data_IF_978943387038
#
_entry.id   IF_978943387038
#
_cell.length_a   1.000
_cell.length_b   1.000
_cell.length_c   1.000
_cell.angle_alpha   90.00
_cell.angle_beta   90.00
_cell.angle_gamma   90.00
#
_symmetry.space_group_name_H-M   'P 1'
#
loop_
_entity.id
_entity.type
_entity.pdbx_description
1 polymer ?
#
# COMPACT_ATOMS: atom_id res chain seq x y z
N UNK A 1 11.26 14.40 13.92
CA UNK A 1 10.82 13.42 13.30
C UNK A 1 9.27 13.72 13.28
N UNK A 2 8.98 13.22 11.94
CA UNK A 2 7.29 13.27 11.74
C UNK A 2 7.12 11.85 11.31
N UNK A 3 6.37 11.19 12.22
CA UNK A 3 5.72 9.96 11.79
C UNK A 3 4.46 10.36 10.62
N UNK A 4 4.48 9.91 9.69
CA UNK A 4 3.49 9.86 8.39
C UNK A 4 2.44 8.75 8.45
N UNK A 5 1.23 8.43 9.60
CA UNK A 5 0.42 7.63 9.14
C UNK A 5 -0.88 7.44 7.81
N UNK A 6 -0.81 6.60 7.10
CA UNK A 6 -1.87 6.69 6.73
C UNK A 6 -2.96 5.61 6.40
N UNK A 7 -4.17 5.71 6.15
CA UNK A 7 -5.37 4.16 6.08
C UNK A 7 -6.05 4.88 4.45
N UNK A 8 -6.44 3.83 4.02
CA UNK A 8 -7.50 3.80 2.67
C UNK A 8 -8.53 2.81 2.58
N UNK A 9 -9.45 3.22 2.18
CA UNK A 9 -9.96 2.24 1.31
C UNK A 9 -10.50 2.32 0.36
N UNK A 10 -10.61 1.06 -0.15
CA UNK A 10 -11.08 0.35 -1.31
C UNK A 10 -12.21 -0.24 -1.79
N UNK A 11 -12.80 0.53 -2.59
CA UNK A 11 -14.06 -0.01 -3.12
C UNK A 11 -14.28 -0.46 -4.50
N UNK A 12 -13.90 -1.24 -5.12
CA UNK A 12 -13.80 -1.66 -6.60
C UNK A 12 -14.83 -2.82 -7.28
N UNK A 13 -15.67 -2.12 -8.47
CA UNK A 13 -16.83 -2.85 -8.89
C UNK A 13 -15.79 -3.31 -9.91
N UNK A 14 -15.41 -4.60 -10.48
CA UNK A 14 -14.73 -5.12 -11.42
C UNK A 14 -15.75 -5.72 -12.45
N UNK A 15 -15.93 -4.61 -13.63
CA UNK A 15 -17.14 -4.76 -14.61
C UNK A 15 -16.75 -6.03 -15.17
N UNK A 16 -16.28 -7.29 -14.98
CA UNK A 16 -16.15 -8.86 -15.18
C UNK A 16 -17.45 -9.35 -14.60
N UNK A 17 -18.39 -9.40 -15.53
CA UNK A 17 -19.10 -10.32 -15.44
C UNK A 17 -19.13 -11.94 -15.77
N UNK A 18 -19.03 -12.92 -14.94
CA UNK A 18 -18.87 -14.04 -14.99
C UNK A 18 -20.27 -14.12 -14.60
N UNK A 19 -20.86 -15.41 -15.30
CA UNK A 19 -21.64 -15.97 -14.99
C UNK A 19 -23.15 -14.95 -14.27
N UNK A 20 -23.02 -13.53 -15.19
CA UNK A 20 -24.10 -12.99 -14.49
C UNK A 20 -24.30 -12.36 -13.05
N UNK A 21 -23.07 -12.29 -12.76
CA UNK A 21 -22.36 -12.05 -11.39
C UNK A 21 -21.58 -10.75 -10.87
N UNK A 22 -21.79 -9.62 -10.53
CA UNK A 22 -20.89 -8.50 -10.10
C UNK A 22 -19.76 -9.35 -9.40
N UNK A 23 -18.36 -9.14 -9.82
CA UNK A 23 -17.36 -9.20 -9.01
C UNK A 23 -17.24 -8.14 -8.07
N UNK A 24 -17.04 -8.37 -6.89
CA UNK A 24 -16.76 -6.90 -5.88
C UNK A 24 -15.17 -7.23 -5.63
N UNK A 25 -14.91 -5.80 -5.42
CA UNK A 25 -13.40 -5.82 -4.61
C UNK A 25 -13.55 -4.86 -3.37
N UNK A 26 -13.36 -4.91 -2.08
CA UNK A 26 -13.18 -4.38 -1.19
C UNK A 26 -12.17 -4.77 -0.36
N UNK A 27 -11.62 -3.43 -0.12
CA UNK A 27 -9.92 -3.50 0.50
C UNK A 27 -9.82 -2.72 1.39
N UNK A 28 -8.92 -2.81 2.94
CA UNK A 28 -8.46 -2.05 3.49
C UNK A 28 -6.88 -1.37 3.86
N UNK A 29 -6.47 -0.70 3.11
CA UNK A 29 -5.07 -0.69 3.58
C UNK A 29 -4.63 0.12 4.94
N UNK A 30 -3.53 0.28 5.73
CA UNK A 30 -2.55 0.91 6.75
C UNK A 30 -1.62 0.61 6.50
N UNK A 31 -0.79 2.24 6.50
CA UNK A 31 0.61 2.60 6.96
C UNK A 31 1.14 2.99 7.45
N UNK A 32 2.02 3.15 8.02
CA UNK A 32 3.41 4.51 8.64
C UNK A 32 4.31 4.44 8.14
N UNK A 33 5.05 5.54 7.78
CA UNK A 33 6.31 6.23 7.63
C UNK A 33 7.16 6.73 8.65
N UNK A 34 7.99 6.01 8.62
CA UNK A 34 9.34 6.43 9.83
C UNK A 34 10.15 7.04 9.02
N UNK A 35 10.48 8.58 9.38
CA UNK A 35 11.45 9.36 8.66
C UNK A 35 13.14 8.62 10.05
N UNK A 36 14.25 8.52 9.33
CA UNK A 36 15.25 7.71 9.43
C UNK A 36 15.81 9.03 10.53
N UNK A 37 15.82 9.52 11.24
CA UNK A 37 16.48 10.74 12.18
C UNK A 37 18.22 10.56 11.71
N UNK A 38 18.29 11.54 11.02
CA UNK A 38 20.26 12.21 10.64
C UNK A 38 20.43 11.62 8.97
N UNK A 39 19.57 11.24 8.05
CA UNK A 39 19.20 11.01 6.79
C UNK A 39 18.30 11.48 6.27
N UNK A 40 17.97 11.72 5.03
CA UNK A 40 16.88 12.13 4.78
C UNK A 40 16.14 10.60 3.96
N UNK A 41 16.32 9.92 4.46
CA UNK A 41 15.54 8.80 4.05
C UNK A 41 14.44 8.58 4.91
N UNK A 42 13.63 7.63 4.42
CA UNK A 42 12.34 7.09 4.97
C UNK A 42 11.97 5.54 4.68
N UNK A 43 11.60 5.08 5.81
CA UNK A 43 10.83 3.64 5.61
C UNK A 43 9.37 3.86 5.88
N UNK A 44 8.82 3.13 4.78
CA UNK A 44 7.35 2.96 5.04
C UNK A 44 7.02 1.57 5.21
N UNK A 45 6.24 1.07 6.14
CA UNK A 45 5.59 0.32 6.03
C UNK A 45 3.71 0.30 5.70
N UNK A 46 3.48 -1.01 5.08
CA UNK A 46 2.01 -0.57 4.53
C UNK A 46 2.02 -1.86 4.83
N UNK A 47 0.28 -2.45 4.94
CA UNK A 47 -0.44 -3.76 5.43
C UNK A 47 -1.90 -3.22 4.61
N UNK A 48 -2.52 -4.05 3.45
CA UNK A 48 -3.32 -3.93 2.69
C UNK A 48 -4.25 -5.48 3.25
N UNK A 49 -5.20 -5.17 3.72
CA UNK A 49 -6.49 -6.77 3.67
C UNK A 49 -7.57 -6.08 2.93
N UNK A 50 -7.63 -7.18 2.17
CA UNK A 50 -9.12 -7.32 1.39
C UNK A 50 -9.94 -8.14 0.94
N UNK A 51 -11.01 -8.27 0.77
CA UNK A 51 -11.78 -9.46 -0.04
C UNK A 51 -12.18 -9.01 -1.52
N UNK A 52 -11.94 -9.80 -2.64
CA UNK A 52 -12.01 -9.82 -3.51
C UNK A 52 -12.83 -11.29 -3.83
N UNK A 53 -13.94 -10.52 -4.59
CA UNK A 53 -14.66 -12.16 -4.97
C UNK A 53 -16.35 -11.57 -4.56
N UNK A 54 -17.70 -12.42 -5.21
CA UNK A 54 -18.97 -12.32 -4.80
C UNK A 54 -19.28 -14.01 -4.08
N UNK A 55 -19.97 -14.08 -2.92
CA UNK A 55 -20.50 -15.00 -2.57
C UNK A 55 -21.61 -15.74 -2.96
N UNK A 56 -22.51 -15.00 -4.31
CA UNK A 56 -23.30 -15.86 -4.72
C UNK A 56 -23.05 -17.00 -6.21
N UNK A 57 -23.74 -17.86 -6.52
CA UNK A 57 -23.56 -18.73 -7.43
C UNK A 57 -22.04 -19.25 -7.76
N UNK A 58 -21.31 -19.64 -6.48
CA UNK A 58 -19.90 -20.82 -6.31
C UNK A 58 -19.05 -19.86 -6.73
N UNK A 59 -18.85 -18.46 -6.49
CA UNK A 59 -17.54 -18.18 -7.27
C UNK A 59 -16.95 -17.95 -6.02
N UNK A 60 -15.44 -18.14 -6.22
CA UNK A 60 -14.25 -18.15 -5.22
C UNK A 60 -14.52 -16.78 -4.73
N UNK A 61 -14.68 -16.39 -3.62
CA UNK A 61 -14.28 -15.51 -2.79
C UNK A 61 -12.82 -15.58 -2.29
N UNK A 62 -12.17 -14.81 -2.74
CA UNK A 62 -10.35 -14.64 -2.11
C UNK A 62 -10.68 -13.56 -1.29
N UNK A 63 -10.25 -13.77 0.06
CA UNK A 63 -9.10 -12.82 0.79
C UNK A 63 -7.72 -13.14 0.81
N UNK A 64 -7.57 -12.07 0.19
CA UNK A 64 -5.99 -11.10 0.50
C UNK A 64 -5.29 -10.48 1.57
N UNK A 65 -4.00 -10.63 2.20
CA UNK A 65 -3.28 -9.68 3.07
C UNK A 65 -1.76 -9.51 2.42
N UNK A 66 -2.01 -8.37 2.07
CA UNK A 66 -1.19 -8.06 1.18
C UNK A 66 0.32 -7.23 2.49
N UNK A 67 1.84 -7.34 2.06
CA UNK A 67 2.70 -6.64 3.20
C UNK A 67 3.39 -5.73 2.29
N UNK A 68 3.47 -4.61 2.69
CA UNK A 68 4.67 -3.45 1.71
C UNK A 68 5.81 -3.27 2.47
N UNK A 69 6.74 -2.55 1.83
CA UNK A 69 8.02 -2.28 2.81
C UNK A 69 8.36 -1.24 1.85
N UNK A 70 8.88 -0.18 1.97
CA UNK A 70 9.37 0.69 1.20
C UNK A 70 10.79 1.40 1.51
N UNK A 71 11.71 1.37 0.97
CA UNK A 71 12.74 2.48 1.48
C UNK A 71 13.22 3.21 0.63
N UNK A 72 12.57 4.94 1.25
CA UNK A 72 13.08 6.08 0.27
C UNK A 72 14.81 6.37 1.00
N UNK A 73 15.86 6.21 -0.36
CA UNK A 73 17.01 6.70 0.01
C UNK A 73 17.22 8.12 -0.63
N UNK A 74 17.51 9.13 -0.19
CA UNK A 74 17.08 10.75 -0.35
C UNK A 74 18.69 10.70 -0.35
N UNK A 75 19.42 11.30 -1.24
CA UNK A 75 20.80 11.53 -0.93
C UNK A 75 20.92 13.30 -1.59
N UNK A 76 21.58 13.99 -0.84
CA UNK A 76 21.86 14.89 -1.25
C UNK A 76 23.20 15.17 -2.44
N UNK A 77 22.82 15.28 -3.32
CA UNK A 77 23.51 15.55 -4.67
C UNK A 77 23.98 16.46 -5.09
N UNK A 78 25.39 17.19 -4.99
CA UNK A 78 25.80 18.34 -5.40
C UNK A 78 26.53 19.05 -3.69
N UNK A 79 26.58 18.41 -2.85
CA UNK A 79 26.98 18.63 -1.81
C UNK A 79 28.72 19.41 -2.32
N UNK A 80 29.25 20.24 -2.35
CA UNK A 80 30.66 21.14 -2.90
C UNK A 80 31.46 20.38 -1.29
N UNK A 81 32.28 19.23 -2.00
CA UNK A 81 33.38 18.93 -1.02
C UNK A 81 34.20 20.16 -0.57
N UNK A 82 34.71 20.34 0.58
CA UNK A 82 35.69 21.18 1.02
C UNK A 82 36.81 20.16 1.23
N UNK A 83 37.60 20.87 0.22
CA UNK A 83 39.12 19.92 0.43
C UNK A 83 39.83 21.10 1.33
N UNK A 84 39.95 20.90 2.19
CA UNK A 84 41.23 21.17 3.29
C UNK A 84 42.48 20.74 3.63
#
# INVERSE_FOLDING_TARGET
SRITYRAGLKYEKIGLVINNESVNDVGMSLGAGFPITGSFSNVNFGIEFGKRGTTNSGLVQENYLNFSVGFSFNDKWFVKSKYN
#
